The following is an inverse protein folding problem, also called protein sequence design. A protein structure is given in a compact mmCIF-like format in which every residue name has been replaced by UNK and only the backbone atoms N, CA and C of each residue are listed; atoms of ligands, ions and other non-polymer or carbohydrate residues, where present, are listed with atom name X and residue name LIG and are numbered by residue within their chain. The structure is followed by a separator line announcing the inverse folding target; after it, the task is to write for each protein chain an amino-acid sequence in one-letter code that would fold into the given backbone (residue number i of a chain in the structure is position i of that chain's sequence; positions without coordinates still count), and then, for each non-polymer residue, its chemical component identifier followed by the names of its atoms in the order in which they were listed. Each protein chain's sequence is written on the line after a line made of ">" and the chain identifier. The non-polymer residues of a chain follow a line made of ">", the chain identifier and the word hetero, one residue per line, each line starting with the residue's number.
data_IF_963941699565
#
_entry.id   IF_963941699565
#
_cell.length_a   1.000
_cell.length_b   1.000
_cell.length_c   1.000
_cell.angle_alpha   90.00
_cell.angle_beta   90.00
_cell.angle_gamma   90.00
#
_symmetry.space_group_name_H-M   'P 1'
#
loop_
_entity.id
_entity.type
_entity.pdbx_description
1 polymer ?
#
# COMPACT_ATOMS: atom_id res chain seq x y z
N UNK A 1 43.88 -20.87 -30.79
CA UNK A 1 42.40 -20.76 -30.00
C UNK A 1 41.60 -22.07 -31.18
N UNK A 2 41.42 -23.20 -30.89
CA UNK A 2 40.49 -24.22 -31.66
C UNK A 2 39.40 -23.32 -31.44
N UNK A 3 38.65 -23.86 -32.46
CA UNK A 3 37.08 -24.11 -32.15
C UNK A 3 36.18 -24.16 -30.82
N UNK A 4 36.58 -25.28 -30.42
CA UNK A 4 36.58 -25.84 -29.41
C UNK A 4 36.74 -24.88 -27.59
N UNK A 5 37.70 -24.59 -27.73
CA UNK A 5 38.09 -23.61 -26.61
C UNK A 5 37.63 -22.33 -27.09
N UNK A 6 37.16 -21.21 -28.25
CA UNK A 6 36.40 -20.53 -28.18
C UNK A 6 34.83 -20.68 -27.45
N UNK A 7 34.08 -22.26 -28.09
CA UNK A 7 33.01 -22.26 -27.91
C UNK A 7 33.04 -22.46 -26.19
N UNK A 8 34.18 -23.34 -25.02
CA UNK A 8 33.96 -22.98 -24.22
C UNK A 8 34.20 -21.29 -23.28
N UNK A 9 35.15 -20.80 -23.77
CA UNK A 9 35.19 -19.37 -23.69
C UNK A 9 34.05 -18.97 -23.14
N UNK A 10 32.98 -18.76 -24.43
CA UNK A 10 31.82 -18.37 -24.30
C UNK A 10 31.07 -19.03 -23.86
N UNK A 11 30.77 -20.08 -23.45
CA UNK A 11 29.72 -20.88 -22.27
C UNK A 11 30.33 -20.70 -21.01
N UNK A 12 31.54 -19.94 -20.76
CA UNK A 12 31.97 -19.24 -19.42
C UNK A 12 31.72 -18.23 -19.13
N UNK A 13 31.88 -17.36 -20.44
CA UNK A 13 31.38 -16.02 -19.86
C UNK A 13 29.79 -15.96 -19.85
N UNK A 14 29.19 -16.47 -20.15
CA UNK A 14 27.20 -16.77 -20.77
C UNK A 14 27.19 -17.31 -18.91
N UNK A 15 27.91 -18.16 -18.51
CA UNK A 15 27.26 -18.88 -17.15
C UNK A 15 27.85 -17.44 -15.84
N UNK A 16 28.91 -16.98 -16.30
CA UNK A 16 29.29 -15.95 -15.09
C UNK A 16 28.50 -14.45 -15.20
N UNK A 17 28.00 -14.21 -16.30
CA UNK A 17 27.68 -13.51 -16.37
C UNK A 17 25.98 -13.24 -16.11
N UNK A 18 25.50 -14.36 -16.57
CA UNK A 18 24.10 -14.85 -16.40
C UNK A 18 23.99 -15.50 -14.16
N UNK A 19 25.05 -15.65 -13.79
CA UNK A 19 25.15 -15.68 -12.19
C UNK A 19 25.22 -14.55 -11.44
N UNK A 20 26.12 -13.65 -12.15
CA UNK A 20 25.92 -11.95 -11.66
C UNK A 20 24.62 -11.52 -11.77
N UNK A 21 24.41 -11.84 -12.65
CA UNK A 21 22.18 -11.35 -12.90
C UNK A 21 21.61 -11.39 -11.89
N UNK A 22 21.78 -13.16 -11.86
CA UNK A 22 20.70 -13.44 -10.51
C UNK A 22 21.55 -13.01 -8.82
N UNK A 23 22.78 -12.06 -8.78
CA UNK A 23 22.59 -12.01 -7.74
C UNK A 23 22.26 -10.87 -7.08
N UNK A 24 22.48 -9.99 -8.64
CA UNK A 24 22.27 -8.59 -8.09
C UNK A 24 20.55 -8.66 -8.07
N UNK A 25 19.96 -9.10 -8.98
CA UNK A 25 18.70 -9.54 -8.74
C UNK A 25 18.02 -9.64 -6.89
N UNK A 26 18.57 -10.87 -6.90
CA UNK A 26 18.16 -11.15 -5.58
C UNK A 26 18.36 -10.35 -4.59
N UNK A 27 19.98 -9.86 -4.63
CA UNK A 27 19.73 -8.29 -3.63
C UNK A 27 19.15 -7.55 -3.89
N UNK A 28 18.49 -7.11 -5.36
CA UNK A 28 17.41 -5.88 -5.19
C UNK A 28 15.70 -6.42 -4.61
N UNK A 29 15.68 -7.50 -4.58
CA UNK A 29 14.73 -7.97 -4.42
C UNK A 29 14.60 -8.13 -2.58
N UNK A 30 15.33 -8.74 -2.06
CA UNK A 30 15.94 -8.34 -0.60
C UNK A 30 15.87 -7.38 0.22
N UNK A 31 16.52 -6.36 -0.18
CA UNK A 31 17.29 -5.00 0.52
C UNK A 31 15.97 -3.80 -0.35
N UNK A 32 15.77 -3.75 -1.81
CA UNK A 32 14.80 -2.86 -2.10
C UNK A 32 13.46 -2.88 -1.55
N UNK A 33 13.06 -3.85 -0.29
CA UNK A 33 11.27 -3.62 -0.08
C UNK A 33 10.08 -3.88 -0.75
N UNK A 34 10.70 -5.18 -1.98
CA UNK A 34 9.73 -4.90 -3.03
C UNK A 34 8.42 -5.69 -2.67
N UNK A 35 8.54 -5.87 -1.32
CA UNK A 35 6.59 -6.06 -0.83
C UNK A 35 5.87 -5.00 -0.61
N UNK A 36 6.20 -3.98 -0.91
CA UNK A 36 5.93 -2.04 -0.87
C UNK A 36 5.28 -2.31 -2.50
N UNK A 37 5.94 -2.55 -3.51
CA UNK A 37 5.16 -2.55 -4.30
C UNK A 37 4.47 -4.19 -4.83
N UNK A 38 4.24 -5.33 -4.10
CA UNK A 38 3.18 -6.25 -4.07
C UNK A 38 2.40 -6.16 -3.48
N UNK A 39 2.25 -5.46 -2.18
CA UNK A 39 1.15 -5.35 -1.32
C UNK A 39 0.43 -4.41 -0.81
N UNK A 40 0.93 -3.32 -1.52
CA UNK A 40 0.95 -1.87 -1.71
C UNK A 40 1.47 -0.87 -0.22
N UNK A 41 1.03 -0.10 -0.05
CA UNK A 41 1.50 0.63 1.62
C UNK A 41 0.37 1.92 1.26
N UNK A 42 0.25 2.50 2.58
CA UNK A 42 -0.61 3.61 3.53
C UNK A 42 0.46 4.90 3.19
N UNK A 43 0.03 6.13 3.40
CA UNK A 43 0.24 7.55 3.12
C UNK A 43 1.30 7.00 4.58
N UNK A 44 1.30 6.54 5.69
CA UNK A 44 1.86 6.59 7.00
C UNK A 44 2.78 5.90 6.65
N UNK A 45 3.08 4.62 5.64
CA UNK A 45 4.45 4.09 5.64
C UNK A 45 3.97 2.84 5.62
N UNK A 46 2.89 2.50 6.27
CA UNK A 46 2.75 0.51 6.76
C UNK A 46 2.41 0.06 5.41
N UNK A 47 3.08 -1.19 5.28
CA UNK A 47 2.28 -2.28 3.96
C UNK A 47 1.49 -2.93 4.19
N UNK A 48 0.78 -2.56 3.59
CA UNK A 48 -0.73 -3.60 3.58
C UNK A 48 -0.97 -5.27 4.05
N UNK A 49 -1.49 -6.00 4.84
CA UNK A 49 -1.62 -6.98 4.79
C UNK A 49 -0.11 -7.77 5.70
N UNK A 50 0.39 -6.95 6.31
CA UNK A 50 1.63 -7.22 6.53
C UNK A 50 2.03 -6.70 8.34
N UNK A 51 2.70 -7.23 9.22
CA UNK A 51 3.30 -6.34 10.22
C UNK A 51 4.50 -5.65 10.08
N UNK A 52 3.89 -4.51 10.24
CA UNK A 52 5.34 -3.70 10.16
C UNK A 52 6.09 -3.49 11.67
N UNK A 53 7.21 -2.91 11.73
CA UNK A 53 7.98 -2.63 12.86
C UNK A 53 7.80 -1.00 13.50
N UNK A 54 7.09 -1.07 14.79
CA UNK A 54 6.70 0.29 15.07
C UNK A 54 7.60 1.17 15.06
N UNK A 55 7.63 2.34 14.69
CA UNK A 55 8.45 3.60 14.86
C UNK A 55 8.17 4.79 16.37
N UNK A 56 8.76 4.79 17.28
CA UNK A 56 8.67 5.38 18.75
C UNK A 56 7.92 6.96 18.44
N UNK A 57 8.91 7.64 16.93
CA UNK A 57 8.52 9.14 16.96
C UNK A 57 6.67 9.11 15.98
N UNK A 58 6.21 8.13 15.87
CA UNK A 58 5.63 8.06 14.42
C UNK A 58 3.96 7.40 14.73
N UNK A 59 3.72 7.33 15.72
CA UNK A 59 2.29 6.82 16.15
C UNK A 59 1.33 6.08 14.97
N UNK A 60 0.89 6.48 13.98
CA UNK A 60 0.65 6.00 13.10
C UNK A 60 1.47 4.70 11.73
N UNK A 61 2.72 4.91 12.00
CA UNK A 61 3.58 4.40 11.43
C UNK A 61 4.45 3.00 11.95
N UNK A 62 4.41 1.83 11.06
CA UNK A 62 4.70 0.82 12.18
C UNK A 62 3.67 -0.01 12.35
N UNK A 63 2.35 0.29 12.16
CA UNK A 63 1.38 -0.73 12.59
C UNK A 63 1.34 -1.90 12.41
N UNK A 64 0.81 -3.23 12.32
CA UNK A 64 0.10 -4.29 12.58
C UNK A 64 -0.77 -3.85 11.31
N UNK A 65 -0.72 -4.55 10.21
CA UNK A 65 -1.10 -4.38 9.16
C UNK A 65 -2.36 -5.85 8.86
N UNK A 66 -1.99 -6.56 9.51
CA UNK A 66 -1.92 -8.23 8.73
C UNK A 66 -3.82 -8.49 8.53
N UNK A 67 -4.48 -8.08 8.80
CA UNK A 67 -5.41 -8.06 8.71
C UNK A 67 -6.44 -6.87 7.65
N UNK A 68 -5.55 -5.80 7.11
CA UNK A 68 -5.95 -4.91 6.37
C UNK A 68 -5.12 -5.09 5.09
N UNK A 69 -5.22 -5.84 4.31
CA UNK A 69 -5.37 -6.13 3.22
C UNK A 69 -5.06 -5.39 1.95
N UNK A 70 -6.15 -4.38 1.99
CA UNK A 70 -6.33 -3.68 0.86
C UNK A 70 -5.59 -2.07 0.77
N UNK A 71 -5.45 -1.51 -0.29
CA UNK A 71 -4.93 -0.08 0.30
C UNK A 71 -6.40 0.32 -0.65
N UNK A 72 -6.77 1.54 0.16
CA UNK A 72 -7.46 2.28 -0.13
C UNK A 72 -7.24 3.82 -0.32
N UNK A 73 -8.10 4.63 -1.33
CA UNK A 73 -7.75 6.00 -1.75
C UNK A 73 -8.72 6.83 -1.20
N UNK A 74 -8.72 8.33 -0.59
CA UNK A 74 -9.75 9.02 0.22
C UNK A 74 -10.20 9.67 -1.14
N UNK A 75 -9.22 10.15 -1.93
CA UNK A 75 -10.01 10.86 -2.99
C UNK A 75 -9.36 9.51 -4.36
N UNK A 76 -10.01 9.30 -4.92
CA UNK A 76 -10.27 8.42 -6.15
C UNK A 76 -10.14 9.12 -7.59
N UNK A 77 -11.32 9.57 -7.39
CA UNK A 77 -11.74 10.35 -8.27
C UNK A 77 -10.53 11.67 -9.00
N UNK A 78 -10.01 12.01 -8.21
CA UNK A 78 -8.74 13.06 -8.46
C UNK A 78 -7.53 12.79 -7.90
N UNK A 79 -6.98 11.46 -8.41
CA UNK A 79 -5.63 10.90 -8.19
C UNK A 79 -4.79 11.54 -9.54
N UNK A 80 -4.01 13.36 -8.24
CA UNK A 80 -3.12 14.56 -8.46
C UNK A 80 -2.03 13.30 -8.26
N UNK A 81 -1.30 12.76 -9.28
CA UNK A 81 0.49 12.50 -9.51
C UNK A 81 1.02 13.42 -9.98
N UNK A 82 1.81 14.36 -8.67
CA UNK A 82 2.73 15.61 -8.86
C UNK A 82 4.09 14.73 -8.49
N UNK A 83 5.07 14.97 -9.41
CA UNK A 83 6.27 14.38 -9.02
C UNK A 83 6.42 12.73 -8.16
N UNK A 84 5.68 12.10 -8.89
CA UNK A 84 5.51 10.33 -8.16
C UNK A 84 4.81 10.25 -7.21
N UNK A 85 4.40 11.27 -6.58
CA UNK A 85 3.41 11.37 -5.14
C UNK A 85 2.08 11.50 -5.32
N UNK A 86 1.58 11.18 -4.99
CA UNK A 86 -0.76 10.39 -4.91
C UNK A 86 -0.65 12.01 -3.83
N UNK A 87 -1.04 12.84 -4.30
CA UNK A 87 -1.59 14.30 -3.47
C UNK A 87 -2.78 13.40 -2.57
N UNK A 88 -3.73 12.22 -2.99
CA UNK A 88 -4.22 11.32 -1.89
C UNK A 88 -4.09 10.50 -0.79
N UNK A 89 -4.50 10.88 0.50
CA UNK A 89 -4.33 9.81 1.97
C UNK A 89 -4.80 8.48 0.97
N UNK A 90 -3.65 7.70 1.48
CA UNK A 90 -3.97 6.09 0.86
C UNK A 90 -4.08 5.35 2.19
N UNK A 91 -4.64 4.64 2.55
CA UNK A 91 -5.20 3.58 3.62
C UNK A 91 -4.67 2.41 3.66
N UNK A 92 -4.37 1.25 4.35
CA UNK A 92 -4.81 -0.04 4.47
C UNK A 92 -5.80 -0.08 5.07
N UNK A 93 -6.92 -1.10 4.38
CA UNK A 93 -8.22 -1.33 4.98
C UNK A 93 -8.47 -2.92 4.97
N UNK A 94 -9.21 -3.82 5.99
CA UNK A 94 -10.06 -4.47 6.14
C UNK A 94 -11.04 -5.11 4.51
N UNK A 95 -11.68 -4.26 4.69
CA UNK A 95 -12.60 -4.61 3.48
C UNK A 95 -13.21 -3.56 3.04
N UNK A 96 -13.30 -3.87 1.31
CA UNK A 96 -14.21 -2.46 0.22
C UNK A 96 -15.56 -2.36 0.48
N UNK A 97 -16.35 -1.39 0.58
CA UNK A 97 -17.63 -1.28 0.38
C UNK A 97 -17.80 -2.27 -1.14
N UNK A 98 -18.97 -2.85 -0.91
CA UNK A 98 -19.76 -3.53 -1.74
C UNK A 98 -21.09 -2.27 -3.00
N UNK A 99 -21.70 -1.42 -1.97
CA UNK A 99 -22.45 -0.86 -2.43
C UNK A 99 -21.66 0.45 -2.42
N UNK A 100 -22.25 1.77 -2.82
CA UNK A 100 -21.87 3.21 -2.64
C UNK A 100 -22.80 3.86 -1.41
N UNK A 101 -21.32 3.83 -0.68
CA UNK A 101 -21.66 5.02 0.41
C UNK A 101 -21.92 6.59 0.05
N UNK A 102 -23.21 7.22 0.31
CA UNK A 102 -23.06 8.42 -0.49
C UNK A 102 -23.26 9.73 1.43
N UNK A 103 -23.23 8.82 2.35
CA UNK A 103 -23.16 9.84 3.19
C UNK A 103 -22.10 9.49 4.17
N UNK A 104 -22.01 10.21 5.48
CA UNK A 104 -20.90 10.18 6.68
C UNK A 104 -21.29 9.14 7.52
N UNK A 105 -22.95 9.11 7.57
CA UNK A 105 -23.70 8.37 8.45
C UNK A 105 -23.91 6.64 7.23
N UNK A 106 -23.62 6.61 6.47
CA UNK A 106 -22.95 5.05 5.87
C UNK A 106 -21.26 5.11 5.85
N UNK A 107 -21.14 5.51 6.18
CA UNK A 107 -19.50 5.42 6.49
C UNK A 107 -19.75 4.87 7.48
N UNK A 108 -19.64 5.59 8.49
CA UNK A 108 -20.13 4.88 9.77
C UNK A 108 -20.65 3.68 10.20
N UNK A 109 -21.53 3.71 9.66
CA UNK A 109 -22.21 2.29 9.89
C UNK A 109 -21.50 0.79 8.97
N UNK A 110 -20.69 1.40 8.34
CA UNK A 110 -19.62 0.15 7.62
C UNK A 110 -19.08 0.22 8.35
N UNK A 111 -18.36 1.24 8.73
CA UNK A 111 -17.26 0.94 9.44
C UNK A 111 -17.63 -0.28 11.22
N UNK A 112 -18.72 0.23 11.10
CA UNK A 112 -19.13 -0.54 12.56
C UNK A 112 -19.94 -2.26 12.11
N UNK A 113 -20.57 -2.31 10.60
CA UNK A 113 -20.74 -3.69 10.51
C UNK A 113 -19.70 -4.25 10.16
N UNK A 114 -18.61 -3.85 9.29
CA UNK A 114 -17.85 -4.52 8.80
C UNK A 114 -16.23 -4.37 9.24
N UNK A 115 -16.38 -3.36 10.40
CA UNK A 115 -14.87 -3.34 11.20
C UNK A 115 -13.76 -2.88 10.48
N UNK A 116 -14.35 -1.92 9.25
CA UNK A 116 -13.67 -1.57 8.45
C UNK A 116 -13.53 0.05 8.22
N UNK A 117 -12.55 0.70 8.60
CA UNK A 117 -12.55 1.97 8.50
C UNK A 117 -11.54 2.77 7.57
N UNK A 118 -12.80 3.87 6.95
CA UNK A 118 -12.44 4.45 5.36
C UNK A 118 -11.87 6.05 6.07
N UNK A 119 -11.55 6.39 7.21
CA UNK A 119 -11.41 7.39 6.97
C UNK A 119 -9.74 7.47 7.84
N UNK A 120 -8.91 8.48 8.25
CA UNK A 120 -7.77 8.55 8.76
C UNK A 120 -7.52 7.82 10.32
N UNK A 121 -6.55 7.19 10.36
CA UNK A 121 -6.70 6.24 11.57
C UNK A 121 -6.76 7.25 13.14
N UNK A 122 -6.10 8.80 12.82
CA UNK A 122 -6.89 9.74 14.23
C UNK A 122 -7.90 9.22 14.70
N UNK A 123 -9.32 9.28 13.51
CA UNK A 123 -10.58 9.51 13.59
C UNK A 123 -11.18 8.21 14.12
N UNK A 124 -11.95 8.03 15.10
CA UNK A 124 -12.31 6.90 15.66
C UNK A 124 -13.94 7.22 14.78
N UNK A 125 -14.91 5.68 14.44
CA UNK A 125 -16.15 6.11 13.93
C UNK A 125 -16.93 6.28 14.61
N UNK A 126 -17.37 6.77 15.67
CA UNK A 126 -18.32 7.30 16.61
C UNK A 126 -17.96 9.06 16.10
N UNK A 127 -17.28 9.11 15.91
CA UNK A 127 -16.90 10.94 16.01
C UNK A 127 -17.15 11.06 14.65
N UNK A 128 -17.58 10.42 12.90
CA UNK A 128 -17.66 10.33 11.76
C UNK A 128 -18.12 11.59 11.38
N UNK A 129 -19.63 11.99 12.09
CA UNK A 129 -20.57 13.10 11.81
C UNK A 129 -20.66 14.04 13.11
N UNK A 130 -19.72 14.02 14.14
CA UNK A 130 -19.98 15.06 14.88
C UNK A 130 -18.50 15.74 15.10
N UNK A 131 -17.51 15.51 14.38
CA UNK A 131 -15.83 16.43 14.66
C UNK A 131 -16.13 17.18 12.93
N UNK A 132 -15.82 18.50 13.08
CA UNK A 132 -15.64 19.27 12.37
C UNK A 132 -14.96 19.14 10.91
N UNK A 133 -13.97 18.27 11.39
CA UNK A 133 -12.55 18.14 10.24
C UNK A 133 -13.55 16.60 9.87
N UNK A 134 -14.51 15.71 9.69
CA UNK A 134 -14.84 14.78 9.11
C UNK A 134 -14.87 14.83 7.88
N UNK A 135 -14.73 15.81 7.02
CA UNK A 135 -14.83 16.61 5.45
C UNK A 135 -13.24 15.87 5.13
N UNK A 136 -12.34 16.62 5.73
CA UNK A 136 -10.97 16.38 4.98
C UNK A 136 -10.52 15.18 5.36
N UNK A 137 -10.77 14.58 6.51
CA UNK A 137 -10.47 13.40 7.16
C UNK A 137 -10.76 12.02 6.60
N UNK A 138 -12.09 11.95 5.76
CA UNK A 138 -12.84 10.71 5.38
C UNK A 138 -12.73 11.23 3.49
N UNK A 139 -12.68 9.91 3.27
CA UNK A 139 -12.93 9.96 1.90
C UNK A 139 -14.31 10.69 1.11
N UNK A 140 -13.73 11.09 -0.18
CA UNK A 140 -14.49 12.30 -0.70
C UNK A 140 -15.92 11.65 -1.31
N UNK A 141 -17.23 11.99 -0.73
CA UNK A 141 -18.53 11.51 -0.86
C UNK A 141 -18.79 11.46 -2.16
N UNK A 142 -19.85 10.89 -3.03
CA UNK A 142 -19.94 9.21 -2.69
C UNK A 142 -18.78 8.46 -2.99
N UNK A 143 -18.55 7.67 -1.97
CA UNK A 143 -17.60 6.63 -2.31
C UNK A 143 -17.87 5.53 -3.10
N UNK A 144 -17.32 4.98 -4.24
CA UNK A 144 -18.19 3.88 -5.13
C UNK A 144 -17.91 2.64 -4.48
N UNK A 145 -18.60 2.02 -4.94
CA UNK A 145 -18.90 0.44 -4.72
C UNK A 145 -17.09 -0.43 -5.48
N UNK A 146 -16.65 -1.68 -4.64
CA UNK A 146 -16.29 -2.19 -5.72
C UNK A 146 -16.57 -3.39 -6.85
#
# INVERSE_FOLDING_TARGET
>A
MDSLGILWWNVWGTMNFSFGQMFINGYALTAGAAERLVFGYDSYGNICGRRNSPIPTAQYSGQDMTNRKYVFFLDSCNLEIRNLKINSIALCVSSCPQEPLKSLEDLQLFAKNNGSYLCIYRLNFTEYTSHPLASKWCPVLPVPSR
#
